data_IF_773148467578
#
_entry.id   IF_773148467578
#
_cell.length_a   1.000
_cell.length_b   1.000
_cell.length_c   1.000
_cell.angle_alpha   90.00
_cell.angle_beta   90.00
_cell.angle_gamma   90.00
#
_symmetry.space_group_name_H-M   'P 1'
#
loop_
_entity.id
_entity.type
_entity.pdbx_description
1 polymer ?
#
# COMPACT_ATOMS: atom_id res chain seq x y z
N UNK A 1 14.70 33.43 -6.74
CA UNK A 1 15.77 32.63 -7.57
C UNK A 1 15.64 31.32 -7.88
N UNK A 2 15.89 30.73 -9.26
CA UNK A 2 15.53 30.44 -10.21
C UNK A 2 16.16 28.35 -9.52
N UNK A 3 14.99 27.38 -9.91
CA UNK A 3 15.29 26.21 -10.19
C UNK A 3 17.19 25.56 -9.50
N UNK A 4 16.49 24.96 -8.77
CA UNK A 4 18.06 24.06 -7.93
C UNK A 4 17.17 23.08 -7.35
N UNK A 5 16.59 22.17 -7.69
CA UNK A 5 16.29 20.97 -6.62
C UNK A 5 15.39 19.68 -7.71
N UNK A 6 16.70 19.25 -8.11
CA UNK A 6 15.82 18.36 -9.32
C UNK A 6 17.35 17.56 -9.83
N UNK A 7 18.60 17.51 -9.68
CA UNK A 7 19.66 16.85 -10.25
C UNK A 7 20.63 16.07 -9.15
N UNK A 8 19.90 15.46 -8.69
CA UNK A 8 21.07 14.33 -7.49
C UNK A 8 20.67 12.93 -7.11
N UNK A 9 20.44 12.26 -8.40
CA UNK A 9 19.87 10.92 -8.23
C UNK A 9 20.17 10.20 -9.55
N UNK A 10 21.76 10.22 -10.12
CA UNK A 10 22.69 9.74 -10.96
C UNK A 10 23.51 10.11 -11.52
N UNK A 11 24.86 9.75 -10.32
CA UNK A 11 26.36 10.06 -10.31
C UNK A 11 26.91 8.72 -10.40
N UNK A 12 27.30 7.80 -11.54
CA UNK A 12 28.08 6.76 -11.93
C UNK A 12 29.31 6.50 -10.30
N UNK A 13 28.69 5.19 -9.93
CA UNK A 13 30.09 4.08 -9.73
C UNK A 13 30.93 3.78 -10.54
N UNK A 14 31.14 4.03 -11.69
CA UNK A 14 32.30 3.09 -12.28
C UNK A 14 33.41 2.84 -11.49
N UNK A 15 33.27 1.62 -11.27
CA UNK A 15 34.52 0.75 -11.18
C UNK A 15 35.16 -0.14 -12.61
N UNK A 16 36.19 0.43 -12.61
CA UNK A 16 37.26 -0.26 -13.39
C UNK A 16 37.83 -1.39 -12.99
N UNK A 17 37.73 -2.53 -14.42
CA UNK A 17 38.07 -3.36 -14.73
C UNK A 17 39.32 -4.64 -13.90
N UNK A 18 39.10 -5.19 -13.21
CA UNK A 18 40.28 -6.30 -12.59
C UNK A 18 39.90 -7.31 -13.59
N UNK A 19 40.54 -8.14 -14.13
CA UNK A 19 40.84 -9.43 -15.28
C UNK A 19 41.08 -10.32 -14.36
N UNK A 20 39.83 -10.96 -13.26
CA UNK A 20 40.01 -12.19 -12.98
C UNK A 20 38.93 -13.40 -13.96
N UNK A 21 40.00 -14.54 -14.51
CA UNK A 21 39.61 -15.60 -14.89
C UNK A 21 38.73 -16.22 -13.76
N UNK A 22 37.33 -16.06 -14.04
CA UNK A 22 36.47 -16.80 -13.03
C UNK A 22 36.78 -18.14 -14.17
N UNK A 23 36.55 -19.23 -12.93
CA UNK A 23 36.19 -20.29 -13.28
C UNK A 23 35.07 -20.54 -12.90
N UNK A 24 34.75 -20.89 -14.40
CA UNK A 24 33.07 -21.18 -15.01
C UNK A 24 32.69 -22.38 -13.92
N UNK A 25 31.99 -21.69 -12.89
CA UNK A 25 31.10 -22.61 -11.89
C UNK A 25 29.78 -23.46 -13.06
N UNK A 26 29.52 -24.42 -12.78
CA UNK A 26 28.88 -25.19 -13.66
C UNK A 26 27.62 -24.98 -13.69
N UNK A 27 26.85 -23.65 -14.33
CA UNK A 27 25.75 -23.54 -14.35
C UNK A 27 25.04 -24.64 -14.16
N UNK A 28 23.88 -24.39 -12.75
CA UNK A 28 23.13 -25.10 -12.51
C UNK A 28 21.66 -25.39 -13.40
N UNK A 29 22.23 -26.44 -14.18
CA UNK A 29 21.10 -26.54 -15.30
C UNK A 29 19.63 -27.00 -14.36
N UNK A 30 18.65 -26.15 -14.82
CA UNK A 30 17.48 -26.32 -14.25
C UNK A 30 16.74 -27.43 -15.46
N UNK A 31 16.94 -28.55 -14.09
CA UNK A 31 16.91 -29.92 -14.61
C UNK A 31 15.30 -29.93 -15.19
N UNK A 32 14.47 -28.94 -14.79
CA UNK A 32 12.66 -29.11 -15.36
C UNK A 32 12.93 -28.65 -16.73
N UNK A 33 13.43 -27.55 -17.08
CA UNK A 33 13.54 -27.02 -18.39
C UNK A 33 13.55 -28.04 -19.42
N UNK A 34 14.26 -28.90 -19.01
CA UNK A 34 14.60 -30.05 -19.94
C UNK A 34 13.15 -30.72 -20.74
N UNK A 35 11.75 -30.77 -19.98
CA UNK A 35 10.93 -31.68 -20.12
C UNK A 35 10.03 -30.84 -21.01
N UNK A 36 8.90 -30.97 -21.91
CA UNK A 36 8.01 -30.06 -22.13
C UNK A 36 6.85 -31.00 -21.66
N UNK A 37 5.33 -29.59 -21.78
CA UNK A 37 4.63 -29.76 -20.93
C UNK A 37 3.34 -30.35 -22.27
N UNK A 38 2.99 -31.59 -21.76
CA UNK A 38 2.40 -32.44 -23.12
C UNK A 38 1.15 -32.01 -23.00
N UNK A 39 0.63 -32.11 -21.62
CA UNK A 39 -0.64 -31.51 -21.34
C UNK A 39 -0.92 -31.27 -19.96
N UNK A 40 -2.08 -30.03 -19.49
CA UNK A 40 -2.43 -29.55 -17.84
C UNK A 40 -3.71 -30.06 -17.47
N UNK A 41 -3.71 -30.89 -16.33
CA UNK A 41 -5.06 -31.75 -15.93
C UNK A 41 -5.16 -31.02 -15.31
N UNK A 42 -6.96 -30.52 -15.05
CA UNK A 42 -7.15 -30.16 -13.99
C UNK A 42 -8.47 -30.78 -13.02
N UNK A 43 -8.46 -30.46 -11.94
CA UNK A 43 -9.82 -31.22 -11.50
C UNK A 43 -11.07 -30.72 -11.50
N UNK A 44 -12.10 -31.52 -11.70
CA UNK A 44 -13.49 -31.08 -12.42
C UNK A 44 -13.90 -29.37 -11.44
N UNK A 45 -13.68 -29.28 -10.27
CA UNK A 45 -13.78 -28.30 -9.76
C UNK A 45 -13.17 -26.68 -10.32
N UNK A 46 -11.97 -26.71 -10.60
CA UNK A 46 -11.33 -26.22 -11.16
C UNK A 46 -11.83 -26.06 -12.87
N UNK A 47 -11.92 -26.84 -13.74
CA UNK A 47 -12.28 -26.69 -15.32
C UNK A 47 -13.42 -25.78 -15.14
N UNK A 48 -14.90 -26.14 -14.03
CA UNK A 48 -15.89 -25.57 -14.44
C UNK A 48 -16.17 -24.48 -13.86
N UNK A 49 -14.62 -23.33 -13.20
CA UNK A 49 -15.07 -22.01 -12.30
C UNK A 49 -14.10 -21.36 -13.03
N UNK A 50 -12.76 -22.16 -13.21
CA UNK A 50 -11.88 -20.89 -13.97
C UNK A 50 -12.59 -19.98 -14.89
N UNK A 51 -11.74 -18.74 -14.97
CA UNK A 51 -12.54 -17.36 -15.75
C UNK A 51 -11.79 -17.80 -17.08
N UNK A 52 -11.92 -17.72 -18.36
CA UNK A 52 -11.56 -17.83 -19.86
C UNK A 52 -10.03 -17.21 -19.75
N UNK A 53 -9.78 -15.75 -18.99
CA UNK A 53 -8.15 -15.70 -19.58
C UNK A 53 -7.72 -16.59 -18.65
N UNK A 54 -7.67 -17.05 -17.36
CA UNK A 54 -6.97 -18.14 -16.84
C UNK A 54 -6.95 -19.64 -17.37
N UNK A 55 -8.13 -19.86 -17.84
CA UNK A 55 -8.29 -21.02 -19.09
C UNK A 55 -7.11 -20.84 -20.30
N UNK A 56 -7.15 -19.89 -20.91
CA UNK A 56 -6.24 -19.52 -22.00
C UNK A 56 -4.91 -19.38 -21.76
N UNK A 57 -4.29 -18.90 -20.27
CA UNK A 57 -3.13 -19.06 -19.87
C UNK A 57 -2.52 -20.53 -19.63
N UNK A 58 -3.35 -21.34 -19.12
CA UNK A 58 -3.10 -22.75 -19.15
C UNK A 58 -2.59 -23.74 -20.22
N UNK A 59 -3.68 -22.95 -21.51
CA UNK A 59 -3.44 -23.39 -22.46
C UNK A 59 -1.92 -23.58 -23.31
N UNK A 60 -1.22 -22.05 -22.73
CA UNK A 60 -0.62 -21.45 -23.37
C UNK A 60 1.07 -22.27 -22.61
N UNK A 61 0.61 -22.65 -21.55
CA UNK A 61 1.54 -23.70 -21.27
C UNK A 61 1.97 -24.91 -21.92
N UNK A 62 0.83 -25.65 -22.62
CA UNK A 62 0.97 -26.51 -23.04
C UNK A 62 2.10 -26.57 -24.70
N UNK A 63 2.98 -27.55 -24.80
CA UNK A 63 3.93 -27.33 -25.99
C UNK A 63 5.63 -26.32 -25.38
N UNK A 64 5.23 -25.82 -24.38
CA UNK A 64 6.43 -24.84 -24.20
C UNK A 64 7.02 -25.52 -23.03
N UNK A 65 8.56 -25.53 -22.32
CA UNK A 65 9.11 -25.93 -21.63
C UNK A 65 8.89 -25.66 -20.24
N UNK A 66 8.72 -26.65 -19.43
CA UNK A 66 8.24 -26.79 -17.95
C UNK A 66 8.87 -25.81 -17.27
N UNK A 67 8.48 -24.57 -17.14
CA UNK A 67 8.93 -23.63 -16.18
C UNK A 67 8.30 -23.68 -14.79
N UNK A 68 8.97 -23.87 -13.73
CA UNK A 68 8.46 -24.23 -12.47
C UNK A 68 7.82 -22.84 -11.91
N UNK A 69 8.34 -21.32 -12.36
CA UNK A 69 7.78 -20.28 -11.41
C UNK A 69 6.50 -19.85 -12.12
N UNK A 70 6.26 -20.39 -13.52
CA UNK A 70 5.16 -19.83 -14.34
C UNK A 70 4.08 -21.34 -13.77
N UNK A 71 4.22 -22.20 -13.19
CA UNK A 71 3.25 -22.86 -12.59
C UNK A 71 3.07 -22.55 -10.94
N UNK A 72 4.07 -21.98 -10.20
CA UNK A 72 3.78 -21.68 -9.25
C UNK A 72 2.51 -20.67 -9.31
N UNK A 73 3.05 -19.14 -10.38
CA UNK A 73 1.84 -18.45 -10.63
C UNK A 73 0.82 -18.74 -10.79
N UNK A 74 0.72 -19.91 -11.84
CA UNK A 74 -0.63 -20.45 -12.71
C UNK A 74 -1.75 -20.66 -11.17
N UNK A 75 -0.63 -21.06 -10.19
CA UNK A 75 -1.33 -22.06 -9.41
C UNK A 75 -1.39 -20.86 -8.04
N UNK A 76 -0.80 -19.85 -8.00
CA UNK A 76 -1.28 -18.91 -7.10
C UNK A 76 -2.48 -18.12 -7.05
N UNK A 77 -2.59 -17.48 -8.46
CA UNK A 77 -3.90 -17.32 -9.46
C UNK A 77 -5.14 -18.22 -9.73
N UNK A 78 -5.18 -19.70 -9.70
CA UNK A 78 -5.57 -20.54 -9.16
C UNK A 78 -6.47 -20.62 -8.30
N UNK A 79 -5.72 -20.30 -6.88
CA UNK A 79 -5.83 -20.36 -5.34
C UNK A 79 -6.88 -18.95 -5.20
N UNK A 80 -6.39 -17.74 -5.75
CA UNK A 80 -7.05 -16.41 -5.85
C UNK A 80 -8.47 -16.10 -5.97
N UNK A 81 -8.29 -16.70 -7.70
CA UNK A 81 -9.65 -16.82 -8.27
C UNK A 81 -10.80 -17.79 -7.71
N UNK A 82 -10.02 -19.18 -6.79
CA UNK A 82 -11.33 -20.20 -6.67
C UNK A 82 -11.40 -19.81 -5.19
N UNK A 83 -10.52 -18.98 -4.38
CA UNK A 83 -10.88 -18.96 -2.79
C UNK A 83 -10.57 -20.05 -2.22
N UNK A 84 -9.18 -21.25 -2.54
CA UNK A 84 -9.00 -22.50 -2.18
C UNK A 84 -7.74 -22.22 -1.28
N UNK A 85 -7.52 -23.03 -0.30
CA UNK A 85 -6.75 -23.27 0.55
C UNK A 85 -5.46 -23.51 -0.35
N UNK A 86 -5.31 -24.49 -0.88
CA UNK A 86 -4.18 -24.99 -1.74
C UNK A 86 -4.39 -25.57 -2.78
N UNK A 87 -3.23 -25.05 -3.76
CA UNK A 87 -3.26 -25.48 -5.33
C UNK A 87 -2.32 -26.46 -5.37
N UNK A 88 -2.37 -28.03 -5.38
CA UNK A 88 -1.16 -29.06 -5.52
C UNK A 88 -1.05 -29.09 -6.86
N UNK A 89 0.46 -28.87 -7.09
CA UNK A 89 1.00 -29.24 -8.68
C UNK A 89 1.65 -30.40 -8.55
N UNK A 90 1.18 -31.28 -9.19
CA UNK A 90 1.79 -32.88 -9.69
C UNK A 90 2.27 -32.93 -10.81
N UNK A 91 3.81 -32.86 -11.13
CA UNK A 91 4.50 -33.50 -12.23
C UNK A 91 4.56 -35.04 -12.48
N UNK A 92 4.00 -35.36 -13.72
CA UNK A 92 3.99 -36.81 -13.95
C UNK A 92 4.58 -36.66 -15.14
N UNK A 93 5.23 -38.24 -15.54
CA UNK A 93 5.80 -38.57 -16.58
C UNK A 93 4.79 -38.89 -17.86
N UNK A 94 4.82 -38.28 -18.67
CA UNK A 94 3.73 -37.69 -20.02
C UNK A 94 4.08 -38.85 -21.23
N UNK A 95 3.38 -39.13 -22.28
CA UNK A 95 3.44 -40.35 -22.94
C UNK A 95 4.13 -40.18 -24.06
N UNK A 96 4.77 -39.58 -24.54
CA UNK A 96 6.22 -38.86 -24.96
C UNK A 96 7.51 -38.59 -24.05
N UNK A 97 8.45 -39.12 -24.48
CA UNK A 97 10.07 -38.76 -24.33
C UNK A 97 10.10 -37.70 -24.12
N UNK A 98 11.04 -37.26 -22.97
CA UNK A 98 10.90 -36.10 -22.51
C UNK A 98 9.55 -34.92 -22.49
N UNK A 99 8.47 -35.41 -22.27
CA UNK A 99 7.18 -34.52 -21.70
C UNK A 99 7.19 -35.04 -20.38
N UNK A 100 6.01 -33.78 -20.27
CA UNK A 100 5.18 -34.16 -18.64
C UNK A 100 4.06 -33.90 -18.53
N UNK A 101 3.47 -34.05 -17.79
CA UNK A 101 1.68 -33.31 -17.73
C UNK A 101 1.91 -32.48 -16.06
N UNK A 102 1.29 -32.03 -16.02
CA UNK A 102 0.97 -31.47 -14.81
C UNK A 102 -0.51 -31.43 -14.58
N UNK A 103 -0.27 -31.63 -13.37
CA UNK A 103 -1.99 -31.92 -12.27
C UNK A 103 -1.95 -31.10 -11.78
N UNK A 104 -3.18 -30.40 -11.15
CA UNK A 104 -3.78 -29.24 -11.01
C UNK A 104 -4.75 -30.15 -9.75
N UNK A 105 -4.58 -29.94 -8.47
CA UNK A 105 -5.68 -30.21 -7.72
C UNK A 105 -5.35 -29.35 -6.57
N UNK A 106 -7.26 -28.92 -6.82
CA UNK A 106 -7.61 -28.45 -5.27
C UNK A 106 -7.84 -28.64 -3.97
N UNK A 107 -7.26 -28.24 -3.07
CA UNK A 107 -7.74 -28.36 -1.81
C UNK A 107 -8.65 -27.86 -1.09
N UNK A 108 -9.61 -28.10 -0.69
CA UNK A 108 -10.73 -27.18 -0.03
C UNK A 108 -11.27 -25.92 -0.24
N UNK A 109 -12.44 -25.32 -0.30
CA UNK A 109 -12.70 -24.48 0.03
C UNK A 109 -11.90 -23.59 0.99
N UNK A 110 -11.30 -22.13 1.05
CA UNK A 110 -10.84 -21.56 1.92
C UNK A 110 -12.75 -20.38 2.57
N UNK A 111 -13.48 -21.01 3.59
CA UNK A 111 -14.43 -20.76 3.92
C UNK A 111 -13.67 -20.63 5.68
N UNK A 112 -13.18 -19.53 5.94
CA UNK A 112 -12.27 -18.82 7.20
C UNK A 112 -13.15 -17.94 8.08
N UNK A 113 -12.95 -17.92 9.40
CA UNK A 113 -13.18 -16.77 9.69
C UNK A 113 -11.76 -16.51 11.04
N UNK A 114 -11.46 -15.07 10.64
CA UNK A 114 -10.05 -14.55 10.90
C UNK A 114 -10.58 -13.74 12.32
N UNK A 115 -9.91 -13.20 12.98
CA UNK A 115 -9.75 -12.01 13.76
C UNK A 115 -8.34 -11.81 14.10
N UNK A 116 -7.90 -10.50 13.20
CA UNK A 116 -6.99 -9.73 13.04
C UNK A 116 -7.19 -8.69 14.10
N UNK A 117 -5.74 -7.87 14.02
CA UNK A 117 -5.20 -6.66 14.63
C UNK A 117 -4.54 -6.22 13.67
N UNK A 118 -5.20 -5.55 12.77
CA UNK A 118 -4.32 -5.04 11.57
C UNK A 118 -3.16 -3.53 11.56
N UNK A 119 -3.35 -3.10 13.02
CA UNK A 119 -2.39 -2.50 13.56
C UNK A 119 -2.75 -2.12 15.59
N UNK A 120 -1.95 -1.64 15.43
CA UNK A 120 -1.69 -1.34 17.05
C UNK A 120 -0.39 -0.66 16.92
N UNK A 121 0.07 0.77 17.24
CA UNK A 121 0.86 1.67 16.99
C UNK A 121 0.38 2.21 18.56
N UNK A 122 1.93 2.62 19.13
CA UNK A 122 2.07 3.50 20.67
C UNK A 122 2.87 4.45 19.63
N UNK A 123 2.77 5.65 19.47
CA UNK A 123 3.90 6.74 19.14
C UNK A 123 4.01 8.14 20.41
N UNK A 124 5.24 8.12 20.88
CA UNK A 124 4.91 9.09 22.51
C UNK A 124 4.49 10.42 22.35
N UNK A 125 4.21 10.89 21.14
CA UNK A 125 3.49 12.54 20.76
C UNK A 125 1.95 12.25 20.28
N UNK A 126 1.60 10.61 20.36
CA UNK A 126 0.65 11.02 19.42
C UNK A 126 -0.27 9.63 19.93
N UNK A 127 0.19 8.64 21.07
CA UNK A 127 -0.36 8.10 21.63
C UNK A 127 -1.08 6.54 20.81
N UNK A 128 -1.75 5.93 21.96
CA UNK A 128 -2.06 5.00 21.13
C UNK A 128 -2.89 5.08 19.90
N UNK A 129 -3.13 4.18 18.77
CA UNK A 129 -3.39 4.28 17.40
C UNK A 129 -3.82 2.09 17.39
N UNK A 130 -5.24 2.23 16.56
CA UNK A 130 -5.72 0.41 16.76
C UNK A 130 -6.87 0.53 16.25
N UNK A 131 -6.54 -0.89 15.19
CA UNK A 131 -7.78 -1.25 15.03
C UNK A 131 -8.16 -2.87 14.98
N UNK A 132 -9.03 -3.44 15.52
CA UNK A 132 -9.25 -4.88 15.82
C UNK A 132 -10.71 -5.27 14.68
N UNK A 133 -10.01 -6.18 13.46
CA UNK A 133 -11.03 -6.58 12.62
C UNK A 133 -11.27 -8.63 12.66
N UNK A 134 -12.94 -8.62 12.33
CA UNK A 134 -13.06 -9.79 12.33
C UNK A 134 -13.23 -9.92 10.38
N UNK A 135 -12.82 -11.39 9.93
CA UNK A 135 -12.72 -11.17 8.68
C UNK A 135 -13.72 -12.30 8.48
N UNK A 136 -14.37 -12.84 7.65
CA UNK A 136 -14.88 -13.80 7.09
C UNK A 136 -15.30 -13.66 5.66
N UNK A 137 -14.81 -15.22 4.91
CA UNK A 137 -14.04 -15.42 3.35
C UNK A 137 -15.32 -16.59 3.40
N UNK A 138 -16.03 -16.39 2.07
CA UNK A 138 -16.80 -17.40 1.77
C UNK A 138 -16.88 -17.11 0.20
N UNK A 139 -15.81 -17.97 -0.55
CA UNK A 139 -15.75 -18.59 -1.90
C UNK A 139 -14.91 -17.71 -2.37
N UNK A 140 -14.98 -16.21 -3.12
CA UNK A 140 -14.62 -14.83 -4.08
C UNK A 140 -14.87 -13.66 -2.88
N UNK A 141 -15.68 -14.08 -1.97
CA UNK A 141 -16.00 -12.99 -1.18
C UNK A 141 -15.05 -12.69 0.03
N UNK A 142 -14.91 -11.14 0.65
CA UNK A 142 -14.36 -11.25 1.68
C UNK A 142 -15.37 -10.06 2.13
N UNK A 143 -15.60 -10.29 3.57
CA UNK A 143 -16.44 -9.18 4.56
C UNK A 143 -15.50 -9.07 5.71
N UNK A 144 -15.27 -8.01 5.38
CA UNK A 144 -14.69 -7.33 6.93
C UNK A 144 -14.85 -6.44 7.57
N UNK A 145 -15.10 -6.64 9.18
CA UNK A 145 -15.79 -5.58 9.90
C UNK A 145 -14.83 -5.39 11.10
N UNK A 146 -15.15 -4.21 11.48
CA UNK A 146 -14.07 -4.18 12.93
C UNK A 146 -14.34 -2.97 13.40
N UNK A 147 -13.64 -2.19 14.15
CA UNK A 147 -13.49 -0.93 15.49
C UNK A 147 -11.83 -0.57 15.27
N UNK A 148 -12.12 0.73 14.69
CA UNK A 148 -10.80 1.69 14.88
C UNK A 148 -10.75 2.81 15.84
N UNK A 149 -9.65 2.82 16.35
CA UNK A 149 -9.06 4.10 17.59
C UNK A 149 -8.26 4.92 16.51
N UNK A 150 -8.00 5.72 15.53
CA UNK A 150 -6.50 6.17 15.29
C UNK A 150 -6.33 7.88 15.44
N UNK A 151 -5.33 8.07 16.02
CA UNK A 151 -4.64 9.52 15.68
C UNK A 151 -3.62 9.63 14.81
N UNK A 152 -3.07 8.73 14.35
CA UNK A 152 -1.85 8.32 13.14
C UNK A 152 -2.13 8.86 11.84
N UNK A 153 -2.97 8.65 11.04
CA UNK A 153 -3.83 8.50 9.71
C UNK A 153 -3.73 10.15 9.07
N UNK A 154 -4.42 10.57 10.32
CA UNK A 154 -5.43 12.00 9.93
C UNK A 154 -5.09 13.67 10.65
N UNK A 155 -5.29 14.32 10.35
CA UNK A 155 -5.34 15.59 11.16
C UNK A 155 -5.55 15.60 12.59
N UNK A 156 -7.21 14.76 12.56
CA UNK A 156 -7.90 14.57 13.94
C UNK A 156 -7.29 12.84 14.41
N UNK A 157 -7.70 12.50 15.41
CA UNK A 157 -7.72 11.44 15.69
C UNK A 157 -9.45 11.05 15.78
N UNK A 158 -9.48 9.75 15.18
CA UNK A 158 -11.15 9.64 15.12
C UNK A 158 -11.21 7.95 15.54
N UNK A 159 -12.60 7.70 16.04
CA UNK A 159 -12.74 6.11 16.94
C UNK A 159 -14.35 5.86 16.05
N UNK A 160 -14.36 4.85 15.37
CA UNK A 160 -15.48 4.12 15.26
C UNK A 160 -15.48 3.02 14.37
N UNK A 161 -16.70 2.69 13.49
CA UNK A 161 -16.62 1.00 12.91
C UNK A 161 -16.62 1.35 11.43
N UNK A 162 -15.45 0.10 10.83
CA UNK A 162 -15.39 0.14 9.36
C UNK A 162 -15.76 -1.40 8.53
N UNK A 163 -16.43 -1.25 8.08
CA UNK A 163 -17.07 -2.66 6.91
C UNK A 163 -16.41 -2.65 5.72
N UNK A 164 -15.99 -3.71 4.90
CA UNK A 164 -15.23 -3.76 3.48
C UNK A 164 -16.14 -5.08 2.94
N UNK A 165 -16.39 -5.02 1.93
CA UNK A 165 -16.73 -5.66 0.77
C UNK A 165 -15.40 -5.87 -0.07
N UNK A 166 -14.95 -7.08 -0.04
CA UNK A 166 -14.16 -7.14 -1.21
C UNK A 166 -14.56 -8.94 -2.19
N UNK A 167 -14.72 -8.58 -3.71
CA UNK A 167 -14.73 -9.71 -4.57
C UNK A 167 -13.62 -9.47 -5.35
N UNK A 168 -12.58 -10.38 -5.30
CA UNK A 168 -11.09 -10.84 -6.13
C UNK A 168 -11.23 -11.86 -7.54
N UNK A 169 -11.94 -11.57 -7.95
CA UNK A 169 -12.53 -12.17 -9.21
C UNK A 169 -14.12 -12.20 -9.43
N UNK A 170 -14.33 -10.65 -10.35
CA UNK A 170 -15.87 -10.43 -10.44
C UNK A 170 -15.81 -11.38 -11.89
N UNK A 171 -16.35 -12.35 -12.25
CA UNK A 171 -16.52 -12.71 -13.85
C UNK A 171 -15.21 -13.44 -14.02
N UNK A 172 -13.89 -13.18 -13.72
CA UNK A 172 -12.26 -12.86 -13.87
C UNK A 172 -11.47 -12.90 -12.64
N UNK A 173 -10.15 -12.74 -12.99
CA UNK A 173 -9.26 -12.54 -11.81
C UNK A 173 -8.74 -11.21 -12.48
N UNK A 174 -9.17 -10.66 -13.29
CA UNK A 174 -8.71 -9.29 -13.93
C UNK A 174 -9.33 -7.82 -13.05
N UNK A 175 -10.93 -8.21 -12.99
CA UNK A 175 -11.50 -7.14 -12.51
C UNK A 175 -12.00 -7.86 -10.85
N UNK A 176 -11.82 -6.72 -10.08
CA UNK A 176 -12.16 -6.70 -8.54
C UNK A 176 -13.07 -5.55 -7.90
N UNK A 177 -13.92 -6.12 -6.85
CA UNK A 177 -14.82 -4.95 -6.70
C UNK A 177 -14.76 -4.91 -5.36
N UNK A 178 -14.31 -3.44 -4.32
CA UNK A 178 -14.51 -3.04 -2.84
C UNK A 178 -15.56 -2.15 -2.84
N UNK A 179 -16.21 -2.49 -1.68
CA UNK A 179 -16.89 -1.20 -0.89
C UNK A 179 -16.30 -1.42 0.23
N UNK A 180 -15.95 -0.21 0.66
CA UNK A 180 -15.99 0.07 2.06
C UNK A 180 -16.80 1.06 2.45
N UNK A 181 -17.20 0.62 4.17
CA UNK A 181 -17.99 1.92 4.82
C UNK A 181 -17.50 2.24 6.41
N UNK A 182 -17.18 3.39 6.20
CA UNK A 182 -16.82 4.24 8.00
C UNK A 182 -18.15 5.07 8.33
N UNK A 183 -17.81 5.01 9.70
CA UNK A 183 -18.73 5.57 10.44
C UNK A 183 -17.78 5.79 11.51
N UNK A 184 -17.48 7.14 12.23
CA UNK A 184 -16.16 7.90 12.50
C UNK A 184 -17.23 8.98 13.51
N UNK A 185 -16.35 8.45 14.92
CA UNK A 185 -16.75 9.89 15.34
C UNK A 185 -15.01 10.90 15.75
N UNK A 186 -15.07 11.78 15.58
CA UNK A 186 -13.70 12.92 15.39
C UNK A 186 -13.47 13.83 16.83
N UNK A 187 -12.34 13.93 16.69
CA UNK A 187 -11.34 13.91 18.07
C UNK A 187 -10.90 15.04 17.89
N UNK A 188 -10.48 16.38 17.97
CA UNK A 188 -9.49 17.31 17.70
C UNK A 188 -8.39 17.97 18.35
N UNK A 189 -7.33 18.04 18.01
CA UNK A 189 -6.23 18.64 18.95
C UNK A 189 -6.35 20.06 19.08
N UNK A 190 -6.08 20.44 20.35
CA UNK A 190 -6.05 21.53 21.17
C UNK A 190 -5.49 22.76 20.15
N UNK A 191 -4.15 22.10 19.24
CA UNK A 191 -3.72 23.00 18.42
C UNK A 191 -4.05 23.02 17.19
N UNK A 192 -4.56 22.35 16.40
CA UNK A 192 -5.69 22.42 15.68
C UNK A 192 -6.54 23.59 16.05
N UNK A 193 -7.43 23.28 17.26
CA UNK A 193 -8.31 24.47 17.27
C UNK A 193 -7.97 25.72 17.41
N UNK A 194 -6.89 26.20 18.66
CA UNK A 194 -6.31 26.84 17.84
C UNK A 194 -5.72 27.97 16.72
N UNK A 195 -5.51 26.64 15.77
CA UNK A 195 -4.90 27.24 14.58
C UNK A 195 -6.37 27.78 13.81
N UNK A 196 -7.48 27.11 13.67
CA UNK A 196 -8.67 27.40 13.03
C UNK A 196 -9.38 28.90 12.96
N UNK A 197 -8.57 29.59 14.00
CA UNK A 197 -8.86 31.03 14.26
C UNK A 197 -8.34 31.86 12.99
N UNK A 198 -7.10 31.13 12.85
CA UNK A 198 -5.72 31.88 11.91
C UNK A 198 -6.05 32.12 10.46
N UNK A 199 -7.21 31.33 9.70
CA UNK A 199 -7.06 30.82 8.44
C UNK A 199 -8.90 31.08 8.08
N UNK A 200 -9.39 31.68 7.23
CA UNK A 200 -10.28 31.12 6.87
C UNK A 200 -10.68 30.74 5.45
N UNK A 201 -9.37 30.20 5.37
CA UNK A 201 -9.23 29.15 3.95
C UNK A 201 -9.65 27.68 4.68
N UNK A 202 -9.31 27.80 5.69
CA UNK A 202 -9.65 26.08 6.11
C UNK A 202 -10.96 26.25 6.35
N UNK A 203 -11.79 24.60 6.04
CA UNK A 203 -12.95 24.39 6.35
C UNK A 203 -12.95 23.86 7.99
N UNK A 204 -13.85 24.26 8.48
CA UNK A 204 -14.04 23.79 9.73
C UNK A 204 -14.30 22.34 10.40
N UNK A 205 -14.01 22.50 11.57
CA UNK A 205 -14.08 21.11 11.90
C UNK A 205 -15.25 20.14 12.19
N UNK A 206 -15.28 19.29 12.30
CA UNK A 206 -16.70 18.09 12.10
C UNK A 206 -16.65 17.24 13.10
N UNK A 207 -17.47 16.40 13.91
CA UNK A 207 -17.71 15.65 15.23
C UNK A 207 -17.94 14.12 14.27
N UNK A 208 -18.97 14.21 13.98
CA UNK A 208 -18.77 12.77 12.91
C UNK A 208 -18.69 12.30 11.23
N UNK A 209 -18.49 11.71 11.12
CA UNK A 209 -18.10 11.38 9.42
C UNK A 209 -18.32 10.34 9.17
N UNK A 210 -19.03 10.03 8.25
CA UNK A 210 -19.48 8.60 7.44
C UNK A 210 -18.89 8.59 6.14
N UNK A 211 -18.61 7.35 5.53
CA UNK A 211 -18.22 7.62 3.87
C UNK A 211 -18.61 6.00 3.37
N UNK A 212 -19.04 5.92 2.61
CA UNK A 212 -19.29 4.58 1.23
C UNK A 212 -18.37 5.47 -0.01
N UNK A 213 -17.74 3.50 0.21
CA UNK A 213 -16.58 4.06 -1.00
C UNK A 213 -16.98 2.79 -2.22
N UNK A 214 -17.37 3.04 -2.96
CA UNK A 214 -17.59 1.83 -3.94
C UNK A 214 -16.15 1.75 -5.26
N UNK A 215 -15.26 0.80 -4.96
CA UNK A 215 -14.12 0.86 -6.30
C UNK A 215 -14.25 -0.68 -7.07
N UNK A 216 -13.79 -0.46 -8.24
CA UNK A 216 -13.57 -1.24 -9.44
C UNK A 216 -12.36 -1.20 -9.83
N UNK A 217 -11.15 -2.26 -9.74
CA UNK A 217 -10.15 -2.48 -10.38
C UNK A 217 -9.94 -3.47 -11.18
N UNK A 218 -9.40 -2.90 -12.66
CA UNK A 218 -9.22 -3.63 -13.36
C UNK A 218 -7.79 -4.08 -13.30
N UNK A 219 -7.35 -5.20 -13.45
CA UNK A 219 -6.03 -5.86 -14.21
C UNK A 219 -5.26 -5.29 -14.97
N UNK A 220 -4.59 -4.89 -15.65
CA UNK A 220 -4.80 -4.19 -17.08
C UNK A 220 -3.64 -5.13 -17.55
N UNK A 221 -2.85 -5.31 -16.95
CA UNK A 221 -1.13 -6.15 -17.23
C UNK A 221 -0.75 -6.65 -15.60
N UNK A 222 0.21 -7.91 -15.75
CA UNK A 222 -0.03 -8.31 -14.05
C UNK A 222 0.95 -7.35 -13.46
N UNK A 223 1.97 -6.55 -13.57
CA UNK A 223 1.88 -5.24 -12.60
C UNK A 223 1.33 -4.21 -12.63
N UNK A 224 0.34 -3.76 -13.62
CA UNK A 224 -0.05 -2.91 -13.95
C UNK A 224 -2.25 -2.91 -13.23
N UNK A 225 -2.06 -2.00 -12.27
CA UNK A 225 -4.27 -1.91 -12.14
C UNK A 225 -5.01 -0.95 -12.39
N UNK A 226 -5.98 -0.39 -13.04
CA UNK A 226 -6.48 0.59 -12.89
C UNK A 226 -7.53 0.55 -11.78
N UNK A 227 -7.64 1.52 -10.74
CA UNK A 227 -8.78 1.63 -10.10
C UNK A 227 -9.68 2.67 -10.49
N UNK A 228 -11.09 2.40 -10.65
CA UNK A 228 -12.21 3.53 -10.40
C UNK A 228 -13.46 3.44 -9.68
N UNK A 229 -13.41 4.75 -8.99
CA UNK A 229 -14.52 4.47 -7.79
C UNK A 229 -15.27 5.88 -7.94
N UNK A 230 -16.12 5.79 -6.54
CA UNK A 230 -16.38 6.93 -6.04
C UNK A 230 -16.60 6.84 -4.71
N UNK A 231 -16.64 7.91 -3.74
CA UNK A 231 -16.53 8.06 -1.75
C UNK A 231 -17.71 8.97 -1.71
N UNK A 232 -18.65 8.67 -0.99
CA UNK A 232 -19.65 8.95 -0.70
C UNK A 232 -19.46 9.88 0.74
N UNK A 233 -19.24 10.89 1.21
CA UNK A 233 -18.89 11.26 2.13
C UNK A 233 -20.03 12.49 2.72
N UNK A 234 -20.01 12.23 3.50
CA UNK A 234 -21.44 12.93 4.86
C UNK A 234 -20.54 13.21 6.51
N UNK A 235 -20.82 14.14 6.73
CA UNK A 235 -20.03 15.02 8.14
C UNK A 235 -20.71 16.31 8.65
N UNK A 236 -20.88 15.84 9.46
CA UNK A 236 -21.58 17.51 10.53
C UNK A 236 -20.01 18.09 11.33
N UNK A 237 -20.35 19.35 10.53
CA UNK A 237 -19.65 20.52 11.00
C UNK A 237 -20.29 21.11 12.06
N UNK A 238 -19.38 21.23 13.06
CA UNK A 238 -19.39 22.46 14.54
C UNK A 238 -18.80 23.42 14.61
N UNK A 239 -18.19 23.90 13.89
CA UNK A 239 -17.23 25.35 13.25
C UNK A 239 -17.13 25.74 11.81
N UNK A 240 -17.26 26.30 11.62
CA UNK A 240 -17.46 27.87 12.35
C UNK A 240 -19.29 27.96 12.79
N UNK A 241 -20.35 26.62 12.10
CA UNK A 241 -21.79 26.33 11.74
C UNK A 241 -21.94 24.90 12.18
N UNK A 242 -22.84 25.05 13.39
CA UNK A 242 -23.21 23.32 12.90
C UNK A 242 -23.88 23.51 11.31
N UNK A 243 -23.93 22.23 10.58
CA UNK A 243 -24.26 21.79 9.39
C UNK A 243 -23.77 20.47 9.40
N UNK A 244 -24.79 20.06 8.28
CA UNK A 244 -24.11 18.50 7.89
C UNK A 244 -23.75 19.39 6.43
N UNK A 245 -22.64 18.11 6.18
CA UNK A 245 -21.57 18.71 4.39
C UNK A 245 -21.68 17.51 3.79
N UNK A 246 -21.16 17.61 2.67
CA UNK A 246 -21.01 16.53 1.72
C UNK A 246 -19.86 16.37 0.95
N UNK A 247 -18.77 15.40 0.85
CA UNK A 247 -17.54 15.74 0.17
C UNK A 247 -17.80 14.47 -0.65
N UNK A 248 -18.55 14.32 -1.73
CA UNK A 248 -18.21 12.44 -2.64
C UNK A 248 -17.40 13.79 -3.75
N UNK A 249 -16.75 12.60 -3.66
CA UNK A 249 -15.44 12.52 -4.71
C UNK A 249 -15.18 11.19 -5.92
N UNK A 250 -14.89 11.70 -7.19
CA UNK A 250 -14.73 10.45 -8.08
C UNK A 250 -13.44 9.98 -7.61
N UNK A 251 -13.06 8.57 -7.87
CA UNK A 251 -11.53 8.22 -7.27
C UNK A 251 -10.94 7.43 -8.47
N UNK A 252 -10.01 7.89 -8.96
CA UNK A 252 -8.72 7.01 -9.93
C UNK A 252 -7.88 6.65 -9.33
N UNK A 253 -7.73 5.71 -9.01
CA UNK A 253 -6.30 5.22 -9.04
C UNK A 253 -5.35 4.44 -10.17
N UNK A 254 -3.89 5.01 -9.92
CA UNK A 254 -3.07 3.87 -10.85
C UNK A 254 -1.62 3.04 -10.15
N UNK A 255 -1.51 1.83 -10.28
CA UNK A 255 -1.33 1.40 -9.66
C UNK A 255 -0.11 0.17 -10.52
N UNK A 256 1.25 0.29 -9.83
CA UNK A 256 2.59 -0.71 -10.50
C UNK A 256 2.82 -0.88 -9.66
N UNK A 257 3.03 -2.82 -9.67
CA UNK A 257 3.83 -3.23 -8.69
C UNK A 257 4.05 -4.32 -9.20
N UNK A 258 6.10 -4.37 -9.46
CA UNK A 258 6.57 -5.29 -9.92
C UNK A 258 7.42 -5.84 -9.28
N UNK A 259 7.99 -6.92 -9.63
CA UNK A 259 9.04 -7.98 -8.51
C UNK A 259 10.17 -8.74 -9.47
N UNK A 260 11.12 -8.28 -9.48
CA UNK A 260 12.22 -8.82 -10.05
C UNK A 260 13.22 -10.05 -9.53
N UNK A 261 13.51 -10.90 -9.38
CA UNK A 261 14.22 -12.12 -8.88
C UNK A 261 15.81 -11.86 -9.76
N UNK A 262 16.66 -11.39 -8.69
CA UNK A 262 18.21 -10.98 -9.63
C UNK A 262 19.00 -12.53 -9.30
N UNK A 263 20.47 -12.52 -9.56
CA UNK A 263 21.07 -13.56 -9.72
C UNK A 263 21.15 -13.60 -7.86
N UNK A 264 22.12 -14.70 -7.37
CA UNK A 264 21.90 -14.67 -6.10
C UNK A 264 20.96 -14.69 -5.29
N UNK A 265 19.77 -15.12 -5.32
CA UNK A 265 18.76 -14.83 -4.24
C UNK A 265 18.78 -13.26 -4.14
N UNK A 266 18.73 -12.17 -4.94
CA UNK A 266 18.33 -10.88 -4.62
C UNK A 266 17.24 -10.67 -5.19
N UNK A 267 16.14 -9.85 -4.16
CA UNK A 267 15.02 -9.62 -4.81
C UNK A 267 15.10 -8.25 -4.34
N UNK A 268 14.50 -7.72 -5.67
CA UNK A 268 13.99 -6.24 -6.17
C UNK A 268 12.42 -6.26 -6.16
N UNK A 269 12.26 -4.66 -5.73
CA UNK A 269 10.27 -4.60 -5.94
C UNK A 269 10.13 -3.16 -5.90
N UNK A 270 9.70 -2.90 -6.96
CA UNK A 270 9.12 -1.54 -7.51
C UNK A 270 7.73 -0.98 -7.36
N UNK A 271 7.08 -0.22 -6.79
CA UNK A 271 6.08 0.03 -6.37
C UNK A 271 5.83 1.28 -6.59
N UNK A 272 4.86 1.75 -7.75
CA UNK A 272 4.34 3.18 -8.12
C UNK A 272 2.95 3.50 -7.81
N UNK A 273 2.34 4.02 -7.18
CA UNK A 273 0.48 4.38 -6.93
C UNK A 273 0.58 5.62 -7.65
N UNK A 274 -0.20 6.02 -8.29
CA UNK A 274 -1.00 7.17 -8.28
C UNK A 274 -2.64 7.18 -7.95
N UNK A 275 -2.88 8.02 -7.05
CA UNK A 275 -4.49 8.34 -6.91
C UNK A 275 -4.60 9.81 -6.77
N UNK A 276 -6.36 10.22 -7.61
CA UNK A 276 -6.80 11.29 -7.63
C UNK A 276 -7.69 11.00 -7.07
N UNK A 277 -8.44 11.97 -6.38
CA UNK A 277 -9.74 12.10 -5.75
C UNK A 277 -10.17 13.69 -6.12
N UNK A 278 -11.46 13.89 -7.34
CA UNK A 278 -12.01 14.76 -7.17
C UNK A 278 -13.49 14.89 -6.59
N UNK A 279 -13.84 16.06 -6.03
CA UNK A 279 -14.75 16.87 -5.78
C UNK A 279 -15.37 17.68 -6.38
N UNK A 280 -16.86 17.58 -7.09
CA UNK A 280 -17.56 18.71 -7.59
C UNK A 280 -18.64 18.79 -7.24
N UNK A 281 -19.61 20.17 -7.36
CA UNK A 281 -21.08 20.23 -7.05
C UNK A 281 -21.61 19.42 -8.03
N UNK A 282 -21.25 18.98 -9.39
CA UNK A 282 -21.90 18.20 -10.48
C UNK A 282 -22.01 16.67 -9.86
N UNK A 283 -21.24 16.40 -8.29
CA UNK A 283 -21.27 15.23 -7.77
C UNK A 283 -22.06 15.39 -6.73
N UNK A 284 -22.94 16.33 -5.99
CA UNK A 284 -23.48 16.89 -5.12
C UNK A 284 -22.31 16.91 -3.60
N UNK A 285 -21.50 17.48 -4.04
CA UNK A 285 -20.64 18.18 -3.18
C UNK A 285 -20.51 19.00 -2.61
N UNK A 286 -20.27 19.79 -1.16
CA UNK A 286 -20.46 20.90 -1.07
C UNK A 286 -18.96 21.24 -1.44
N UNK A 287 -18.00 20.58 -1.22
CA UNK A 287 -16.19 20.95 -1.89
C UNK A 287 -16.26 20.75 -3.04
N UNK A 288 -15.37 22.15 -3.41
CA UNK A 288 -14.51 21.43 -4.75
C UNK A 288 -13.01 21.58 -4.77
N UNK A 289 -12.85 20.27 -5.49
CA UNK A 289 -10.99 20.49 -5.04
C UNK A 289 -10.73 19.02 -5.69
N UNK A 290 -9.28 18.89 -6.23
CA UNK A 290 -8.51 17.78 -6.82
C UNK A 290 -7.62 16.91 -5.72
N UNK A 291 -7.38 16.12 -5.41
CA UNK A 291 -6.22 15.59 -4.12
C UNK A 291 -5.94 14.58 -5.60
N UNK A 292 -4.28 15.43 -5.43
CA UNK A 292 -3.40 13.93 -6.08
C UNK A 292 -2.51 13.60 -5.49
N UNK A 293 -2.27 12.52 -5.57
CA UNK A 293 -0.99 11.64 -4.70
C UNK A 293 -0.11 10.72 -5.46
N UNK A 294 1.09 10.69 -5.35
CA UNK A 294 2.38 10.14 -6.01
C UNK A 294 2.84 9.03 -4.79
N UNK A 295 2.85 7.79 -5.18
CA UNK A 295 3.69 7.17 -3.82
C UNK A 295 4.46 6.22 -4.99
N UNK A 296 6.01 5.98 -4.45
CA UNK A 296 6.97 5.08 -5.72
C UNK A 296 7.94 4.97 -4.20
N UNK A 297 7.93 3.60 -4.38
CA UNK A 297 8.52 2.78 -3.47
C UNK A 297 9.61 1.49 -3.68
N UNK A 298 10.94 1.75 -3.59
CA UNK A 298 11.93 0.54 -3.96
C UNK A 298 12.05 -0.13 -2.98
N UNK A 299 12.28 -1.38 -3.10
CA UNK A 299 13.16 -1.97 -2.26
C UNK A 299 14.56 -2.98 -3.15
N UNK A 300 15.20 -3.18 -2.22
CA UNK A 300 16.58 -4.13 -2.67
C UNK A 300 17.08 -5.25 -1.53
N UNK A 301 16.45 -6.16 -0.91
CA UNK A 301 17.11 -7.51 -0.51
C UNK A 301 17.81 -8.23 -1.19
N UNK A 302 18.97 -8.54 -0.27
CA UNK A 302 20.26 -9.20 -0.32
C UNK A 302 20.71 -10.01 0.89
N UNK A 303 21.00 -11.19 0.74
CA UNK A 303 20.94 -12.07 2.10
C UNK A 303 20.11 -11.58 2.97
N UNK A 304 21.18 -10.96 4.02
CA UNK A 304 20.14 -10.54 5.41
C UNK A 304 20.09 -8.77 5.35
N UNK A 305 20.33 -8.51 4.56
CA UNK A 305 20.42 -6.96 4.05
C UNK A 305 19.09 -6.63 3.08
N UNK A 306 18.42 -5.59 3.76
CA UNK A 306 17.31 -5.31 2.89
C UNK A 306 17.87 -3.44 2.75
N UNK A 307 17.51 -2.73 1.71
CA UNK A 307 17.33 -1.33 1.76
C UNK A 307 15.77 -0.98 1.19
N UNK A 308 15.61 -0.06 1.28
CA UNK A 308 14.05 0.42 1.08
C UNK A 308 14.16 2.19 0.86
N UNK A 309 13.60 2.79 0.08
CA UNK A 309 13.49 4.25 -0.32
C UNK A 309 11.70 4.44 -0.63
N UNK A 310 11.40 4.92 -0.41
CA UNK A 310 10.46 5.46 -0.48
C UNK A 310 9.92 7.01 -0.71
N UNK A 311 9.32 7.44 -1.65
CA UNK A 311 9.29 8.97 -1.80
C UNK A 311 7.77 9.32 -2.13
N UNK A 312 6.88 10.24 -1.55
CA UNK A 312 5.87 10.73 -1.37
C UNK A 312 5.60 12.10 -2.03
N UNK A 313 4.63 12.30 -2.79
CA UNK A 313 4.89 13.62 -3.21
C UNK A 313 3.02 13.75 -3.40
N UNK A 314 2.25 14.81 -3.05
CA UNK A 314 1.14 15.34 -2.85
C UNK A 314 0.72 16.69 -3.49
N UNK A 315 -0.39 17.16 -3.84
CA UNK A 315 -0.84 17.97 -4.30
C UNK A 315 -2.43 18.24 -3.91
N UNK A 316 -2.66 19.36 -3.03
CA UNK A 316 -4.68 19.69 -3.30
C UNK A 316 -4.88 20.62 -3.88
N UNK A 317 -5.73 20.99 -4.95
CA UNK A 317 -6.33 21.77 -5.71
C UNK A 317 -7.53 22.36 -5.09
N UNK A 318 -7.92 23.57 -5.44
CA UNK A 318 -9.38 24.02 -4.70
C UNK A 318 -9.39 23.70 -3.45
N UNK A 319 -10.85 23.66 -2.23
CA UNK A 319 -11.40 23.93 -1.04
C UNK A 319 -11.82 22.58 -0.67
N UNK A 320 -10.70 21.80 0.26
CA UNK A 320 -10.80 20.47 0.19
C UNK A 320 -11.21 20.19 2.22
N UNK A 321 -11.76 19.32 2.72
CA UNK A 321 -12.43 18.93 4.06
C UNK A 321 -10.99 19.03 4.89
N UNK A 322 -10.55 19.08 6.15
CA UNK A 322 -9.90 18.69 6.33
C UNK A 322 -8.74 17.28 6.65
N UNK A 323 -9.87 15.94 6.59
CA UNK A 323 -9.53 14.60 6.43
C UNK A 323 -8.89 14.23 5.31
N UNK A 324 -8.99 15.45 4.20
CA UNK A 324 -8.11 15.24 2.52
C UNK A 324 -6.73 15.63 2.65
N UNK A 325 -6.30 16.72 3.45
CA UNK A 325 -4.95 17.52 3.96
C UNK A 325 -4.35 16.74 3.85
N UNK A 326 -2.84 17.20 3.52
CA UNK A 326 -1.51 15.84 3.66
C UNK A 326 -0.99 16.50 5.27
N UNK A 327 -0.59 15.04 5.99
CA UNK A 327 0.34 15.29 7.56
C UNK A 327 1.45 14.97 7.23
N UNK A 328 2.56 15.10 7.91
CA UNK A 328 3.73 14.57 8.49
C UNK A 328 3.96 14.24 9.84
N UNK A 329 4.75 14.24 10.45
CA UNK A 329 5.14 13.35 11.91
C UNK A 329 4.09 12.22 12.70
N UNK A 330 4.06 10.86 11.69
CA UNK A 330 3.02 10.28 11.85
C UNK A 330 4.32 8.96 12.35
N UNK A 331 3.46 7.79 12.64
CA UNK A 331 4.58 6.85 13.04
C UNK A 331 4.94 6.04 11.49
N UNK A 332 4.80 6.53 10.20
CA UNK A 332 5.46 5.74 8.95
C UNK A 332 5.33 7.12 8.65
N UNK A 333 5.69 8.50 8.85
CA UNK A 333 6.03 9.53 7.68
C UNK A 333 6.66 10.89 8.28
N UNK A 334 7.56 10.62 7.83
CA UNK A 334 8.56 12.21 8.91
C UNK A 334 8.39 11.60 10.39
N UNK A 335 9.11 10.23 10.33
CA UNK A 335 9.38 9.76 11.94
C UNK A 335 9.97 10.44 12.80
N UNK A 336 9.86 10.82 14.12
CA UNK A 336 10.52 11.77 15.03
C UNK A 336 9.73 13.11 14.97
N UNK A 337 9.04 13.06 14.38
CA UNK A 337 8.31 14.80 14.39
C UNK A 337 6.81 14.83 15.69
N UNK A 338 6.22 15.83 15.60
CA UNK A 338 5.07 15.98 15.90
C UNK A 338 4.34 16.50 14.84
N UNK A 339 3.18 15.43 14.54
CA UNK A 339 2.08 16.63 13.07
C UNK A 339 1.73 17.92 13.65
N UNK A 340 1.57 17.82 14.93
CA UNK A 340 0.89 19.56 15.52
C UNK A 340 1.32 20.29 15.64
N UNK A 341 3.07 20.13 15.90
CA UNK A 341 4.25 21.19 15.35
C UNK A 341 4.52 21.34 13.99
N UNK A 342 4.62 20.96 12.85
CA UNK A 342 4.67 21.14 11.43
C UNK A 342 3.78 22.13 10.77
N UNK A 343 2.33 21.42 10.84
CA UNK A 343 1.04 21.99 10.61
C UNK A 343 0.27 21.69 11.44
N UNK A 344 -0.56 22.23 12.14
CA UNK A 344 -2.07 21.49 13.11
C UNK A 344 -3.03 21.41 12.63
N UNK A 345 -2.92 22.10 11.02
CA UNK A 345 -4.21 22.06 9.74
C UNK A 345 -3.97 20.80 8.65
N UNK A 346 -2.89 20.57 8.97
CA UNK A 346 -1.98 19.57 7.60
C UNK A 346 -1.82 20.63 6.82
N UNK A 347 -1.28 19.99 5.61
CA UNK A 347 -1.15 20.86 4.28
C UNK A 347 -2.11 20.57 2.89
N UNK A 348 -2.09 21.41 2.19
CA UNK A 348 -2.56 21.17 0.64
C UNK A 348 -1.18 20.69 -0.34
N UNK A 349 0.34 20.82 0.47
CA UNK A 349 1.02 20.13 -0.93
C UNK A 349 2.16 19.52 0.67
N UNK A 350 2.78 17.88 -0.02
CA UNK A 350 3.41 17.30 1.08
C UNK A 350 4.42 16.79 -0.41
N UNK A 351 5.75 16.78 0.29
CA UNK A 351 6.65 16.12 -0.41
C UNK A 351 7.68 14.99 0.74
N UNK A 352 7.72 14.07 0.82
CA UNK A 352 8.73 13.12 1.89
C UNK A 352 9.14 12.12 1.18
N UNK A 353 10.40 12.06 1.06
CA UNK A 353 11.79 10.79 1.01
C UNK A 353 11.54 9.92 2.48
N UNK A 354 12.00 8.48 2.71
CA UNK A 354 12.20 7.99 3.78
C UNK A 354 13.03 7.09 3.61
N UNK A 355 15.05 6.80 3.50
CA UNK A 355 15.01 5.89 3.14
C UNK A 355 15.82 4.88 4.63
N UNK A 356 15.72 3.68 4.46
CA UNK A 356 15.57 2.67 5.24
C UNK A 356 16.57 1.90 4.79
N UNK A 357 17.82 1.57 5.90
CA UNK A 357 18.59 0.24 5.58
C UNK A 357 18.20 -1.01 6.89
N UNK A 358 17.99 -1.73 6.34
CA UNK A 358 18.09 -3.10 7.88
C UNK A 358 18.96 -4.24 7.39
N UNK A 359 19.27 -4.63 8.83
CA UNK A 359 20.18 -5.53 8.79
C UNK A 359 19.59 -6.57 9.66
N UNK A 360 18.78 -7.84 9.48
CA UNK A 360 18.37 -9.31 9.80
C UNK A 360 17.30 -8.34 11.10
N UNK A 361 16.97 -7.84 11.99
CA UNK A 361 15.93 -7.11 12.75
C UNK A 361 16.12 -5.69 13.39
N UNK A 362 17.56 -4.91 12.61
CA UNK A 362 17.86 -3.86 13.26
C UNK A 362 17.74 -3.42 11.79
N UNK A 363 16.85 -2.24 11.70
CA UNK A 363 16.81 -1.19 11.26
C UNK A 363 17.45 0.18 11.27
N UNK A 364 18.19 0.60 10.47
CA UNK A 364 18.36 2.44 10.70
C UNK A 364 17.37 2.91 9.66
N UNK A 365 17.23 4.50 9.42
CA UNK A 365 15.86 4.96 8.84
C UNK A 365 17.05 6.59 8.50
N UNK A 366 16.22 7.52 7.30
CA UNK A 366 16.22 8.68 7.48
C UNK A 366 15.29 9.19 6.38
N UNK A 367 14.40 10.36 7.29
CA UNK A 367 13.31 10.59 6.90
C UNK A 367 13.92 12.05 6.47
N UNK A 368 12.89 12.97 5.29
CA UNK A 368 12.82 14.10 5.01
C UNK A 368 11.79 14.75 4.61
N UNK A 369 11.17 15.46 4.65
CA UNK A 369 9.44 16.28 4.68
C UNK A 369 9.67 17.37 4.74
N UNK A 370 8.53 18.18 3.61
CA UNK A 370 7.76 18.85 3.99
C UNK A 370 6.06 19.15 3.51
N UNK A 371 5.67 19.81 4.19
CA UNK A 371 3.83 20.04 4.37
C UNK A 371 3.61 21.61 4.25
N UNK A 372 2.81 21.57 3.27
CA UNK A 372 2.56 23.29 3.57
C UNK A 372 1.36 23.83 2.68
N UNK A 373 0.70 24.99 2.74
CA UNK A 373 0.23 25.78 1.84
C UNK A 373 0.57 26.49 0.91
N UNK A 374 -0.09 27.08 -0.25
CA UNK A 374 0.36 27.93 -1.71
C UNK A 374 0.72 29.49 -0.70
N UNK A 375 1.77 30.10 -0.94
CA UNK A 375 2.15 31.07 -0.16
C UNK A 375 3.13 30.61 1.12
N UNK A 376 3.31 30.07 1.13
CA UNK A 376 4.19 29.32 2.63
C UNK A 376 5.41 28.85 2.09
N UNK A 377 6.29 29.74 3.25
CA UNK A 377 7.56 29.02 2.91
C UNK A 377 7.83 27.35 3.38
N UNK A 378 8.36 26.67 2.41
CA UNK A 378 9.24 25.45 2.15
C UNK A 378 9.85 25.00 3.14
N UNK A 379 9.49 24.66 4.39
CA UNK A 379 10.81 24.27 5.55
C UNK A 379 10.75 22.74 5.35
N UNK A 380 11.80 22.09 4.82
CA UNK A 380 12.36 20.86 5.01
C UNK A 380 12.83 20.45 6.34
N UNK A 381 11.47 19.66 6.76
CA UNK A 381 12.37 18.61 8.01
C UNK A 381 12.95 17.50 8.12
N UNK A 382 13.63 17.04 8.92
CA UNK A 382 14.70 15.86 8.89
C UNK A 382 14.81 15.33 9.89
N UNK A 383 14.96 13.72 9.94
CA UNK A 383 15.00 12.88 11.15
C UNK A 383 15.64 11.76 10.80
N UNK A 384 16.48 11.32 11.94
CA UNK A 384 16.85 10.20 11.76
C UNK A 384 16.68 9.15 12.55
N UNK A 385 16.49 7.66 12.39
CA UNK A 385 16.29 7.00 13.12
C UNK A 385 16.75 5.84 13.41
N UNK A 386 16.60 4.76 15.02
CA UNK A 386 17.16 3.12 14.73
C UNK A 386 15.83 2.08 15.34
N UNK A 387 15.79 1.23 14.74
CA UNK A 387 14.74 0.30 15.03
C UNK A 387 15.00 -1.08 15.25
N UNK A 388 14.17 -1.71 15.94
CA UNK A 388 14.18 -3.42 15.52
C UNK A 388 12.85 -3.37 14.59
N UNK A 389 12.88 -4.20 13.59
CA UNK A 389 11.81 -4.68 13.22
C UNK A 389 11.27 -6.31 12.76
N UNK A 390 10.85 -6.85 13.15
CA UNK A 390 10.43 -8.79 12.55
C UNK A 390 9.18 -8.60 12.15
N UNK A 391 8.81 -9.27 11.03
CA UNK A 391 7.74 -9.16 10.50
C UNK A 391 6.64 -7.90 10.11
N UNK A 392 5.53 -7.75 10.84
CA UNK A 392 4.87 -6.61 11.01
C UNK A 392 5.26 -5.99 12.41
N UNK A 393 5.83 -6.51 13.48
CA UNK A 393 6.13 -5.98 14.61
C UNK A 393 7.57 -4.65 14.56
N UNK A 394 7.02 -3.84 15.10
CA UNK A 394 8.50 -2.43 15.09
C UNK A 394 8.48 -1.95 16.35
N UNK A 395 9.96 -1.61 16.79
CA UNK A 395 9.84 -0.96 17.92
C UNK A 395 10.85 0.33 17.17
N UNK A 396 11.06 1.22 17.85
CA UNK A 396 11.79 2.46 16.97
C UNK A 396 12.18 3.43 17.58
N UNK A 397 12.81 4.05 17.85
CA UNK A 397 12.99 5.54 18.12
C UNK A 397 14.10 7.14 16.84
N UNK A 398 12.84 7.43 17.33
CA UNK A 398 13.71 8.94 15.83
C UNK A 398 13.47 10.05 16.53
N UNK A 399 15.07 10.36 15.97
CA UNK A 399 15.57 11.94 16.47
C UNK A 399 14.70 12.96 15.44
N UNK A 400 14.41 13.95 15.66
CA UNK A 400 13.74 15.19 14.78
C UNK A 400 15.19 16.04 14.93
N UNK A 401 15.80 16.09 13.59
CA UNK A 401 17.08 17.71 13.28
C UNK A 401 16.57 18.46 13.26
N UNK A 402 16.83 19.15 14.43
CA UNK A 402 16.32 20.42 14.86
C UNK A 402 17.15 21.17 15.71
N UNK A 403 17.51 22.69 15.46
CA UNK A 403 17.83 23.32 16.34
C UNK A 403 17.11 23.31 18.11
N UNK A 404 18.30 23.03 18.88
CA UNK A 404 18.13 23.17 20.31
C UNK A 404 18.03 21.52 20.53
N UNK A 405 17.70 21.50 21.63
CA UNK A 405 17.08 20.38 22.25
C UNK A 405 16.31 19.25 21.32
N UNK A 406 16.61 17.87 21.02
CA UNK A 406 15.59 17.11 19.79
C UNK A 406 15.24 16.44 21.30
N UNK A 407 13.46 16.08 21.14
CA UNK A 407 13.24 15.06 22.46
C UNK A 407 12.83 13.65 21.23
N UNK A 408 13.69 12.59 21.53
CA UNK A 408 13.34 11.56 20.60
C UNK A 408 11.69 11.18 20.52
N UNK A 409 11.42 10.96 19.74
CA UNK A 409 9.76 10.18 19.56
C UNK A 409 10.17 8.05 19.54
N UNK A 410 9.30 7.68 20.81
CA UNK A 410 9.84 6.22 20.91
C UNK A 410 8.12 5.94 20.06
N UNK A 411 8.23 4.91 19.44
CA UNK A 411 7.41 4.04 18.31
C UNK A 411 7.54 2.48 18.58
N UNK A 412 6.41 2.22 19.36
CA UNK A 412 6.49 0.15 19.42
C UNK A 412 4.82 0.08 18.63
N UNK A 413 4.89 -1.14 17.60
CA UNK A 413 3.50 -1.06 17.65
C UNK A 413 3.68 -2.26 16.51
N UNK A 414 2.35 -2.86 15.74
CA UNK A 414 2.31 -3.58 14.34
C UNK A 414 1.68 -2.93 13.58
N UNK A 415 1.93 -2.93 12.48
CA UNK A 415 1.19 -2.22 11.63
C UNK A 415 1.28 -3.43 10.07
N UNK A 416 -0.03 -4.20 9.60
CA UNK A 416 -0.23 -4.96 8.72
C UNK A 416 -0.17 -4.28 7.23
#
# INVERSE_FOLDING_TARGET
MKYALMSLLFSGLGLSGGNQQSLLEPAEFNVNSRYTVESVELSREIETRISRSLRQDIQKLIGEKLNPTALNDLARRIRTELNVRNVSQKVLKGNVPDHVKVRLDVGGRKNEWDLSVPKVVYQSTLGFSGAVEGTAIVGNNRFTAGLVSDGDELVERYTGVRARYENRALGSDRVHLRFDFGSYHEQWNSSTLSALGKDDAVPGIYRTRQNFQPVATFVLAKPLELSLGADFERFDTQLPAARTQSANVAITGLRYDQRFEGPGSNQQEFEAEYSLRAATHGLNSDFGYARQRWELRYSLAFGRNMISDEAVAGLITGRAPLFERFELGTSSMLRGWNKFDLDPLGGSRVALNSLEYRYGMVEVFYDTGAVWDPGQEVVARHSIGVGLRKSSFMVAMAFPIKEGRASPVFMVGMNY
#
